data_IF_302026429388
#
_entry.id   IF_302026429388
#
_cell.length_a   1.000
_cell.length_b   1.000
_cell.length_c   1.000
_cell.angle_alpha   90.00
_cell.angle_beta   90.00
_cell.angle_gamma   90.00
#
_symmetry.space_group_name_H-M   'P 1'
#
loop_
_entity.id
_entity.type
_entity.pdbx_description
1 polymer ?
#
# COMPACT_ATOMS: atom_id res chain seq x y z
N UNK A 1 -73.09 -33.25 35.97
CA UNK A 1 -72.15 -32.91 37.13
C UNK A 1 -70.87 -32.83 36.27
N UNK A 2 -70.42 -32.12 36.09
CA UNK A 2 -68.64 -31.71 36.01
C UNK A 2 -68.31 -32.54 34.03
N UNK A 3 -67.60 -31.39 33.85
CA UNK A 3 -67.08 -31.62 32.34
C UNK A 3 -65.48 -31.88 32.71
N UNK A 4 -64.80 -33.11 31.82
CA UNK A 4 -63.41 -32.85 31.75
C UNK A 4 -63.12 -32.79 30.05
N UNK A 5 -63.23 -31.38 29.58
CA UNK A 5 -62.35 -31.24 28.76
C UNK A 5 -60.39 -31.28 27.95
N UNK A 6 -60.31 -32.32 27.67
CA UNK A 6 -58.81 -32.34 27.87
C UNK A 6 -58.08 -31.94 26.70
N UNK A 7 -56.74 -30.52 27.23
CA UNK A 7 -56.32 -30.05 26.42
C UNK A 7 -55.04 -30.71 25.78
N UNK A 8 -55.24 -31.02 24.65
CA UNK A 8 -53.51 -31.54 23.97
C UNK A 8 -52.90 -30.01 23.99
N UNK A 9 -51.49 -30.49 24.65
CA UNK A 9 -50.86 -29.70 24.82
C UNK A 9 -49.95 -30.02 23.18
N UNK A 10 -49.73 -29.66 22.04
CA UNK A 10 -49.27 -29.48 21.22
C UNK A 10 -47.37 -28.95 21.32
N UNK A 11 -46.52 -29.63 21.28
CA UNK A 11 -45.19 -29.45 21.25
C UNK A 11 -44.64 -28.55 20.22
N UNK A 12 -44.43 -27.69 19.88
CA UNK A 12 -44.50 -27.22 18.76
C UNK A 12 -42.44 -26.62 18.65
N UNK A 13 -42.10 -27.75 18.03
CA UNK A 13 -40.29 -27.67 18.73
C UNK A 13 -40.22 -26.21 17.05
N UNK A 14 -39.46 -25.10 17.44
CA UNK A 14 -38.92 -24.36 16.67
C UNK A 14 -38.26 -24.25 15.86
N UNK A 15 -38.36 -24.96 14.68
CA UNK A 15 -37.13 -24.84 13.30
C UNK A 15 -35.81 -23.92 13.63
N UNK A 16 -34.69 -23.86 14.36
CA UNK A 16 -33.78 -22.92 14.04
C UNK A 16 -33.11 -22.95 12.90
N UNK A 17 -33.90 -22.27 11.81
CA UNK A 17 -33.27 -22.13 10.70
C UNK A 17 -31.80 -21.28 10.88
N UNK A 18 -30.53 -21.52 10.97
CA UNK A 18 -29.23 -21.41 10.91
C UNK A 18 -28.75 -20.88 9.80
N UNK A 19 -28.83 -19.75 9.57
CA UNK A 19 -28.66 -19.35 8.29
C UNK A 19 -26.92 -19.04 8.27
N UNK A 20 -26.33 -19.91 7.91
CA UNK A 20 -24.82 -20.16 7.65
C UNK A 20 -24.34 -19.29 6.53
N UNK A 21 -24.07 -18.09 7.09
CA UNK A 21 -23.15 -17.12 6.38
C UNK A 21 -22.39 -17.35 6.10
N UNK A 22 -21.65 -17.58 5.14
CA UNK A 22 -20.44 -18.17 4.14
C UNK A 22 -19.18 -17.15 5.10
N UNK A 23 -18.34 -17.71 6.23
CA UNK A 23 -17.41 -17.35 6.68
C UNK A 23 -16.29 -16.46 5.86
N UNK A 24 -16.08 -17.47 4.92
CA UNK A 24 -15.19 -17.85 3.86
C UNK A 24 -15.02 -16.20 3.23
N UNK A 25 -15.95 -15.60 2.67
CA UNK A 25 -16.00 -14.19 1.74
C UNK A 25 -15.34 -13.09 2.64
N UNK A 26 -15.85 -12.57 3.65
CA UNK A 26 -15.51 -11.89 4.83
C UNK A 26 -13.92 -11.87 4.82
N UNK A 27 -13.47 -13.07 5.15
CA UNK A 27 -12.05 -13.31 5.42
C UNK A 27 -11.48 -12.82 4.58
N UNK A 28 -11.43 -13.31 3.25
CA UNK A 28 -11.34 -12.99 1.97
C UNK A 28 -10.87 -11.31 1.93
N UNK A 29 -12.04 -10.47 1.70
CA UNK A 29 -11.93 -9.65 1.90
C UNK A 29 -11.27 -8.51 2.52
N UNK A 30 -11.31 -9.08 4.72
CA UNK A 30 -10.15 -8.57 4.79
C UNK A 30 -8.70 -8.45 4.39
N UNK A 31 -8.61 -9.96 4.30
CA UNK A 31 -7.05 -9.65 3.65
C UNK A 31 -7.05 -8.97 2.54
N UNK A 32 -7.86 -8.95 1.58
CA UNK A 32 -7.52 -7.89 0.23
C UNK A 32 -7.48 -6.93 0.77
N UNK A 33 -8.37 -5.92 1.78
CA UNK A 33 -8.16 -4.42 2.61
C UNK A 33 -6.44 -4.50 3.36
N UNK A 34 -6.16 -5.51 4.13
CA UNK A 34 -4.90 -5.19 4.67
C UNK A 34 -3.72 -5.27 3.89
N UNK A 35 -3.81 -6.28 2.39
CA UNK A 35 -2.97 -6.02 1.48
C UNK A 35 -2.97 -5.10 0.56
N UNK A 36 -4.00 -4.66 0.37
CA UNK A 36 -4.38 -2.93 -0.74
C UNK A 36 -3.27 -1.85 0.44
N UNK A 37 -3.81 -1.80 2.05
CA UNK A 37 -3.32 -0.53 2.93
C UNK A 37 -2.02 -0.86 2.69
N UNK A 38 -1.01 -2.34 2.90
CA UNK A 38 0.19 -2.43 3.19
C UNK A 38 0.99 -2.52 2.23
N UNK A 39 0.43 -2.45 1.01
CA UNK A 39 1.89 -3.00 -0.20
C UNK A 39 0.92 -2.10 -1.36
N UNK A 40 -0.18 -1.84 -1.81
CA UNK A 40 -0.30 -1.40 -3.35
C UNK A 40 -0.97 0.21 -2.65
N UNK A 41 -1.38 0.55 -1.81
CA UNK A 41 -2.00 2.32 -1.18
C UNK A 41 -0.61 2.97 -1.36
N UNK A 42 0.56 2.31 -1.46
CA UNK A 42 2.33 3.41 -1.52
C UNK A 42 2.12 4.08 -2.81
N UNK A 43 0.91 3.25 -3.53
CA UNK A 43 1.62 3.98 -5.49
C UNK A 43 -0.29 3.79 -6.02
N UNK A 44 -1.17 3.44 -5.15
CA UNK A 44 -2.62 2.95 -6.11
C UNK A 44 -3.65 4.26 -5.07
N UNK A 45 -4.53 4.59 -5.63
CA UNK A 45 -5.79 4.86 -4.90
C UNK A 45 -7.04 3.98 -5.18
N UNK A 46 -7.79 3.71 -4.56
CA UNK A 46 -9.37 2.96 -5.37
C UNK A 46 -10.37 4.02 -5.53
N UNK A 47 -9.83 5.51 -5.60
CA UNK A 47 -10.79 6.31 -6.43
C UNK A 47 -9.84 6.43 -8.05
N UNK A 48 -10.28 7.31 -8.95
CA UNK A 48 -10.03 7.47 -9.94
C UNK A 48 -8.64 8.84 -10.07
N UNK A 49 -8.55 8.90 -8.59
CA UNK A 49 -7.12 9.81 -8.26
C UNK A 49 -5.89 9.50 -9.07
N UNK A 50 -4.82 10.13 -9.42
CA UNK A 50 -3.31 9.45 -9.83
C UNK A 50 -2.44 9.94 -8.66
N UNK A 51 -2.05 8.89 -7.97
CA UNK A 51 -0.68 8.65 -7.03
C UNK A 51 0.87 8.75 -7.51
N UNK A 52 1.21 7.84 -7.23
CA UNK A 52 2.55 7.04 -8.24
C UNK A 52 1.90 6.80 -9.62
N UNK A 53 0.77 5.58 -9.42
CA UNK A 53 0.31 4.60 -10.64
C UNK A 53 -1.27 5.58 -10.94
N UNK A 54 -1.88 4.43 -11.43
CA UNK A 54 -3.15 4.84 -12.12
C UNK A 54 -4.40 4.86 -10.60
N UNK A 55 -5.16 5.29 -10.66
CA UNK A 55 -6.51 4.82 -9.68
C UNK A 55 -6.92 4.48 -10.57
N UNK A 56 -7.61 3.02 -9.49
CA UNK A 56 -7.53 1.85 -9.20
C UNK A 56 -9.79 1.53 -9.25
N UNK A 57 -10.47 2.65 -9.27
CA UNK A 57 -11.63 2.95 -9.35
C UNK A 57 -12.39 2.38 -10.89
N UNK A 58 -13.32 1.22 -10.69
CA UNK A 58 -13.57 0.17 -12.06
C UNK A 58 -12.47 -0.09 -13.23
N UNK A 59 -11.39 -0.64 -12.45
CA UNK A 59 -10.55 -1.45 -13.17
C UNK A 59 -10.64 -2.55 -14.13
N UNK A 60 -11.55 -3.26 -13.39
CA UNK A 60 -12.10 -4.74 -13.86
C UNK A 60 -13.15 -4.56 -15.78
N UNK A 61 -13.55 -3.09 -15.34
CA UNK A 61 -14.06 -3.01 -16.71
C UNK A 61 -13.17 -2.02 -17.66
N UNK A 62 -12.24 -1.51 -17.30
CA UNK A 62 -10.95 -0.93 -17.89
C UNK A 62 -10.10 -2.47 -18.74
N UNK A 63 -10.18 -3.58 -17.97
CA UNK A 63 -9.35 -4.27 -18.42
C UNK A 63 -9.27 -6.18 -18.10
N UNK A 64 -9.55 -6.97 -18.62
CA UNK A 64 -9.44 -8.63 -18.19
C UNK A 64 -8.53 -8.82 -17.19
N UNK A 65 -9.34 -9.56 -16.45
CA UNK A 65 -9.17 -10.00 -14.90
C UNK A 65 -8.06 -10.48 -15.12
N UNK A 66 -7.86 -11.79 -15.82
CA UNK A 66 -6.75 -12.72 -15.83
C UNK A 66 -5.32 -11.57 -16.63
N UNK A 67 -5.78 -10.86 -17.34
CA UNK A 67 -4.56 -10.00 -17.60
C UNK A 67 -4.61 -9.16 -16.07
N UNK A 68 -5.37 -8.52 -15.17
CA UNK A 68 -5.09 -7.66 -14.05
C UNK A 68 -4.64 -8.76 -13.14
N UNK A 69 -4.45 -9.94 -12.82
CA UNK A 69 -4.00 -11.33 -12.18
C UNK A 69 -2.37 -10.55 -12.32
N UNK A 70 -2.13 -11.31 -13.67
CA UNK A 70 -0.66 -11.32 -14.11
C UNK A 70 -0.13 -9.97 -14.61
N UNK A 71 -0.30 -8.67 -14.06
CA UNK A 71 0.31 -7.62 -14.20
C UNK A 71 0.23 -7.84 -12.59
N UNK A 72 0.02 -7.64 -11.50
CA UNK A 72 0.22 -7.89 -10.32
C UNK A 72 1.00 -8.87 -10.08
N UNK A 73 1.06 -9.93 -10.44
CA UNK A 73 2.04 -10.95 -9.94
C UNK A 73 3.32 -10.88 -10.50
N UNK A 74 3.32 -10.26 -11.66
CA UNK A 74 4.60 -10.24 -12.47
C UNK A 74 4.40 -9.14 -13.42
N UNK A 75 4.53 -7.55 -13.19
CA UNK A 75 4.73 -6.73 -14.18
C UNK A 75 5.73 -6.46 -14.86
N UNK A 76 7.31 -7.30 -14.50
CA UNK A 76 8.35 -7.28 -15.05
C UNK A 76 8.14 -7.58 -16.05
N UNK A 77 7.94 -9.45 -15.96
CA UNK A 77 7.50 -9.89 -17.04
C UNK A 77 6.87 -9.24 -18.30
N UNK A 78 5.73 -8.82 -18.10
CA UNK A 78 4.86 -8.46 -18.63
C UNK A 78 5.40 -7.29 -19.78
N UNK A 79 5.94 -6.75 -18.99
CA UNK A 79 6.88 -5.38 -19.95
C UNK A 79 7.54 -6.11 -20.78
N UNK A 80 8.55 -6.93 -19.96
CA UNK A 80 9.96 -7.34 -21.14
C UNK A 80 9.74 -8.24 -21.83
N UNK A 81 8.55 -9.00 -21.66
CA UNK A 81 7.73 -9.86 -22.77
C UNK A 81 7.47 -8.73 -24.23
N UNK A 82 7.14 -7.41 -23.95
CA UNK A 82 6.60 -6.76 -24.92
C UNK A 82 5.26 -6.22 -24.74
N UNK A 83 4.68 -5.94 -23.59
CA UNK A 83 2.85 -6.56 -23.48
C UNK A 83 2.68 -4.98 -23.75
N UNK A 84 2.02 -4.67 -24.51
CA UNK A 84 1.35 -3.46 -25.26
C UNK A 84 0.86 -2.65 -24.23
N UNK A 85 0.05 -3.35 -23.34
CA UNK A 85 -0.45 -2.23 -22.37
C UNK A 85 0.53 -1.55 -21.00
N UNK A 86 1.19 -2.63 -20.61
CA UNK A 86 2.11 -2.53 -19.78
C UNK A 86 3.13 -1.55 -20.26
N UNK A 87 3.94 -1.90 -21.55
CA UNK A 87 4.45 -1.08 -22.13
C UNK A 87 4.25 0.88 -22.34
N UNK A 88 2.52 0.51 -22.49
CA UNK A 88 1.77 1.87 -22.21
C UNK A 88 1.88 2.74 -21.29
N UNK A 89 1.49 1.50 -20.33
CA UNK A 89 1.29 2.49 -18.79
C UNK A 89 2.73 2.73 -18.07
N UNK A 90 3.87 2.00 -18.29
CA UNK A 90 4.98 2.38 -18.22
C UNK A 90 5.13 3.90 -18.20
N UNK A 91 5.33 3.95 -19.83
CA UNK A 91 5.44 5.13 -20.17
C UNK A 91 4.48 6.64 -20.35
N UNK A 92 3.26 6.02 -19.97
CA UNK A 92 2.17 7.28 -19.11
C UNK A 92 2.49 7.54 -17.67
N UNK A 93 3.31 6.23 -16.70
CA UNK A 93 3.34 6.33 -15.24
C UNK A 93 4.54 7.01 -14.82
N UNK A 94 5.77 6.57 -15.78
CA UNK A 94 7.34 6.52 -15.65
C UNK A 94 7.95 6.07 -14.69
N UNK A 95 6.92 4.90 -14.13
CA UNK A 95 7.69 4.28 -12.98
C UNK A 95 6.88 3.22 -13.03
N UNK A 96 8.04 1.60 -13.31
CA UNK A 96 7.27 0.52 -13.25
C UNK A 96 7.00 -0.19 -12.39
N UNK A 97 6.01 -0.79 -12.23
CA UNK A 97 5.20 -1.22 -11.16
C UNK A 97 5.90 -2.15 -10.88
N UNK A 98 6.46 -2.41 -9.32
CA UNK A 98 7.23 -3.15 -8.75
C UNK A 98 6.71 -4.52 -8.63
N UNK A 99 7.95 -5.55 -9.04
CA UNK A 99 7.47 -7.21 -8.52
C UNK A 99 7.35 -7.51 -7.37
N UNK A 100 6.17 -7.36 -6.34
CA UNK A 100 5.72 -7.36 -4.70
C UNK A 100 5.97 -8.61 -4.31
N UNK A 101 6.40 -9.54 -5.08
CA UNK A 101 6.06 -10.79 -4.74
C UNK A 101 4.73 -11.98 -4.22
N UNK A 102 3.74 -10.95 -5.23
CA UNK A 102 1.79 -11.60 -4.65
C UNK A 102 2.07 -12.77 -5.12
N UNK A 103 1.56 -13.43 -4.73
CA UNK A 103 0.59 -15.20 -5.06
C UNK A 103 -0.29 -14.62 -5.71
N UNK A 104 -1.01 -15.83 -6.58
CA UNK A 104 -2.52 -15.61 -7.26
C UNK A 104 -3.58 -15.49 -6.39
N UNK A 105 -3.70 -16.13 -5.12
CA UNK A 105 -4.41 -16.09 -4.03
C UNK A 105 -4.72 -14.69 -3.55
N UNK A 106 -3.37 -13.91 -3.45
CA UNK A 106 -2.82 -12.59 -2.83
C UNK A 106 -3.50 -11.65 -3.78
N UNK A 107 -3.34 -11.49 -5.14
CA UNK A 107 -3.66 -10.96 -6.10
C UNK A 107 -5.27 -10.90 -6.57
N UNK A 108 -5.79 -12.10 -6.21
CA UNK A 108 -7.49 -12.36 -6.23
C UNK A 108 -8.09 -11.53 -5.22
N UNK A 109 -7.42 -11.47 -4.23
CA UNK A 109 -7.97 -10.90 -2.90
C UNK A 109 -8.15 -9.73 -2.77
N UNK A 110 -6.59 -8.91 -3.70
CA UNK A 110 -6.68 -7.62 -3.61
C UNK A 110 -7.13 -7.03 -4.46
N UNK A 111 -7.79 -7.98 -5.46
CA UNK A 111 -8.43 -7.21 -6.43
C UNK A 111 -10.03 -7.06 -6.34
N UNK A 112 -10.36 -8.09 -5.75
CA UNK A 112 -11.74 -8.26 -5.39
C UNK A 112 -11.96 -7.37 -4.40
N UNK A 113 -11.32 -6.51 -3.30
CA UNK A 113 -11.78 -5.77 -2.66
C UNK A 113 -11.44 -4.71 -3.72
N UNK A 114 -10.42 -4.10 -4.57
CA UNK A 114 -10.39 -3.21 -5.22
C UNK A 114 -12.24 -2.63 -6.13
N UNK A 115 -12.42 -3.76 -6.61
CA UNK A 115 -13.93 -3.75 -6.77
C UNK A 115 -14.80 -3.55 -6.08
N UNK A 116 -14.67 -4.09 -5.03
CA UNK A 116 -15.98 -3.79 -3.82
C UNK A 116 -15.55 -2.07 -2.90
N UNK A 117 -14.45 -1.60 -3.39
CA UNK A 117 -13.94 -0.85 -2.30
C UNK A 117 -13.52 0.69 -3.46
N UNK A 118 -14.47 0.20 -4.50
CA UNK A 118 -14.91 1.25 -5.78
C UNK A 118 -15.23 2.99 -4.88
N UNK A 119 -14.08 3.74 -4.76
CA UNK A 119 -14.66 4.62 -4.40
C UNK A 119 -14.40 5.20 -2.48
N UNK A 120 -14.08 4.19 -1.99
CA UNK A 120 -14.33 3.87 -0.17
C UNK A 120 -12.94 4.56 0.22
N UNK A 121 -12.20 4.30 -0.41
CA UNK A 121 -10.58 4.81 0.14
C UNK A 121 -9.38 5.63 -0.25
N UNK A 122 -10.06 6.99 -0.20
CA UNK A 122 -8.87 7.78 -1.02
C UNK A 122 -8.05 8.32 0.28
N UNK A 123 -6.43 7.71 0.25
CA UNK A 123 -5.72 8.28 0.96
C UNK A 123 -5.49 9.87 1.03
N UNK A 124 -5.95 10.38 2.47
CA UNK A 124 -6.61 11.84 2.91
C UNK A 124 -5.01 12.15 2.72
N UNK A 125 -5.36 13.14 1.40
CA UNK A 125 -3.96 14.12 1.49
C UNK A 125 -3.65 14.98 1.93
N UNK A 126 -4.67 15.30 3.11
CA UNK A 126 -4.52 16.44 3.95
C UNK A 126 -3.41 16.27 5.33
N UNK A 127 -2.71 14.63 5.53
CA UNK A 127 -1.66 15.24 6.27
C UNK A 127 -0.59 15.79 5.22
N UNK A 128 -0.38 15.88 4.49
CA UNK A 128 0.39 16.72 3.73
C UNK A 128 0.34 18.33 4.32
N UNK A 129 1.09 18.50 5.37
CA UNK A 129 0.91 19.70 6.03
C UNK A 129 1.48 20.85 4.92
N UNK A 130 0.57 21.88 4.81
CA UNK A 130 0.88 23.29 3.75
C UNK A 130 1.58 24.42 4.27
N UNK A 131 2.17 23.73 5.95
CA UNK A 131 3.50 24.75 6.46
C UNK A 131 4.61 24.37 5.75
N UNK A 132 5.31 25.74 5.54
CA UNK A 132 6.13 25.51 5.21
C UNK A 132 7.45 24.82 5.46
N UNK A 133 8.34 23.97 4.65
CA UNK A 133 9.73 23.35 5.08
C UNK A 133 10.78 23.96 5.77
N UNK A 134 11.06 23.62 7.06
CA UNK A 134 11.77 24.76 8.11
C UNK A 134 12.75 23.86 7.68
N UNK A 135 14.08 24.37 7.66
CA UNK A 135 15.52 23.82 7.90
C UNK A 135 15.80 22.90 8.77
N UNK A 136 15.30 22.86 9.97
CA UNK A 136 15.45 22.36 11.41
C UNK A 136 15.03 20.60 11.01
N UNK A 137 13.60 21.15 9.89
CA UNK A 137 13.25 19.28 9.40
C UNK A 137 14.33 19.10 8.50
N UNK A 138 14.67 19.61 7.43
CA UNK A 138 15.64 19.02 6.78
C UNK A 138 16.92 18.49 7.41
N UNK A 139 17.33 19.46 7.93
CA UNK A 139 18.80 18.61 8.78
C UNK A 139 18.24 17.47 9.89
N UNK A 140 16.82 17.43 10.58
CA UNK A 140 16.84 16.30 11.28
C UNK A 140 16.29 15.01 10.56
N UNK A 141 15.88 15.17 9.72
CA UNK A 141 15.77 14.06 8.23
C UNK A 141 16.94 13.58 7.45
N UNK A 142 18.07 14.33 7.70
CA UNK A 142 19.49 14.23 6.82
C UNK A 142 19.82 13.03 8.46
N UNK A 143 19.70 13.83 9.14
CA UNK A 143 20.83 12.90 10.59
C UNK A 143 19.55 11.61 11.02
N UNK A 144 18.52 11.28 10.24
CA UNK A 144 17.73 10.35 10.74
C UNK A 144 17.81 9.55 9.45
N UNK A 145 18.11 10.05 7.66
CA UNK A 145 18.95 8.88 6.71
C UNK A 145 19.90 8.41 7.07
N UNK A 146 20.92 9.15 7.57
CA UNK A 146 22.56 9.08 7.67
C UNK A 146 22.41 8.23 9.14
N UNK A 147 21.61 8.10 9.67
CA UNK A 147 21.89 7.37 11.21
C UNK A 147 22.54 7.75 12.26
N UNK A 148 22.53 9.14 12.05
CA UNK A 148 23.28 10.03 12.69
C UNK A 148 21.98 10.11 14.43
N UNK A 149 20.90 10.42 13.91
CA UNK A 149 19.62 10.03 14.98
C UNK A 149 18.98 9.28 14.37
N UNK A 150 18.36 7.99 15.51
CA UNK A 150 17.66 6.73 15.31
C UNK A 150 16.45 6.99 15.31
N UNK A 151 16.30 6.32 14.22
CA UNK A 151 14.24 6.11 14.47
C UNK A 151 14.08 5.64 15.86
N UNK A 152 12.84 6.06 16.17
CA UNK A 152 11.86 5.86 17.33
C UNK A 152 11.47 4.75 17.41
N UNK A 153 11.03 3.91 16.26
CA UNK A 153 10.96 2.51 16.08
C UNK A 153 12.00 1.58 15.88
N UNK A 154 13.43 1.95 15.78
CA UNK A 154 14.46 1.23 16.04
C UNK A 154 15.06 0.35 14.32
N UNK A 155 14.41 0.97 13.85
CA UNK A 155 14.62 0.93 12.49
C UNK A 155 16.06 0.40 11.93
N UNK A 156 16.30 -0.26 10.73
CA UNK A 156 17.87 0.27 10.13
C UNK A 156 17.70 1.75 9.46
N UNK A 157 18.65 2.42 9.55
CA UNK A 157 18.73 3.67 9.14
C UNK A 157 19.19 3.68 7.11
N UNK A 158 18.54 4.54 6.69
CA UNK A 158 17.80 4.76 5.60
C UNK A 158 19.04 4.35 4.58
N UNK A 159 20.41 5.36 4.57
CA UNK A 159 21.71 5.44 4.49
C UNK A 159 22.28 3.89 3.80
N UNK A 160 21.74 2.71 4.78
CA UNK A 160 22.38 1.64 5.05
C UNK A 160 22.35 0.88 3.69
N UNK A 161 21.12 1.27 3.16
CA UNK A 161 20.85 0.50 1.85
C UNK A 161 20.75 1.44 0.63
N UNK A 162 20.01 2.50 1.15
CA UNK A 162 19.76 3.74 0.03
C UNK A 162 20.86 4.82 -0.01
N UNK A 163 21.25 5.47 -1.37
CA UNK A 163 22.67 6.64 -1.36
C UNK A 163 21.42 7.55 -1.63
N UNK A 164 22.16 8.81 -1.24
CA UNK A 164 21.91 10.29 -1.77
C UNK A 164 23.15 11.08 -2.04
N UNK A 165 23.14 11.49 -3.34
CA UNK A 165 24.31 12.41 -3.71
C UNK A 165 23.91 13.39 -3.75
N UNK A 166 24.61 14.16 -2.55
CA UNK A 166 24.82 15.76 -2.59
C UNK A 166 26.16 15.98 -1.30
N UNK A 167 26.08 17.21 -1.41
CA UNK A 167 26.88 17.83 -0.57
C UNK A 167 27.18 17.51 0.51
N UNK A 168 25.94 16.96 1.31
CA UNK A 168 25.94 16.76 2.85
C UNK A 168 25.74 15.58 3.05
N UNK A 169 25.62 14.21 2.30
CA UNK A 169 25.61 12.96 2.49
C UNK A 169 26.95 12.03 1.78
N UNK A 170 27.78 11.86 2.53
CA UNK A 170 28.98 11.26 2.32
C UNK A 170 29.00 9.77 2.39
N UNK A 171 28.30 9.05 0.80
CA UNK A 171 28.06 7.62 0.86
C UNK A 171 27.23 6.84 1.22
N UNK A 172 26.73 5.88 0.72
CA UNK A 172 25.72 5.16 1.17
C UNK A 172 25.35 3.82 0.60
N UNK A 173 24.31 3.52 1.03
CA UNK A 173 23.91 1.98 0.02
C UNK A 173 24.06 1.65 -1.42
N UNK A 174 24.46 0.18 -1.85
CA UNK A 174 24.18 0.44 -3.28
C UNK A 174 22.97 -0.82 -2.92
N UNK A 175 22.50 -1.30 -2.01
CA UNK A 175 21.86 -2.49 -2.06
C UNK A 175 20.51 -1.66 -2.74
N UNK A 176 20.19 -0.78 -2.30
CA UNK A 176 18.93 -0.25 -2.95
C UNK A 176 18.57 0.98 -3.82
N UNK A 177 17.36 1.47 -4.10
CA UNK A 177 17.21 2.43 -5.31
C UNK A 177 18.90 3.71 -4.70
N UNK A 178 18.91 4.58 -5.46
CA UNK A 178 19.76 5.50 -5.51
C UNK A 178 18.86 6.82 -5.55
N UNK A 179 18.54 7.65 -4.25
CA UNK A 179 16.98 8.49 -3.97
C UNK A 179 17.44 10.11 -4.28
N UNK A 180 18.33 10.38 -4.76
CA UNK A 180 18.46 11.82 -4.98
C UNK A 180 17.25 12.35 -6.71
N UNK A 181 17.24 11.73 -7.05
CA UNK A 181 16.13 12.35 -7.95
C UNK A 181 14.34 11.04 -7.91
N UNK A 182 14.36 11.09 -6.31
CA UNK A 182 12.79 10.65 -6.45
C UNK A 182 11.87 11.13 -5.92
N UNK A 183 12.00 12.70 -5.67
CA UNK A 183 11.04 13.44 -6.23
C UNK A 183 10.47 13.35 -7.43
N UNK A 184 11.16 14.01 -8.41
CA UNK A 184 10.83 13.64 -9.57
C UNK A 184 10.48 12.45 -10.17
N UNK A 185 10.57 11.55 -9.67
CA UNK A 185 9.82 10.20 -9.92
C UNK A 185 8.58 10.31 -9.49
N UNK A 186 8.10 10.30 -7.91
CA UNK A 186 6.97 9.78 -7.35
C UNK A 186 6.20 11.12 -6.85
N UNK A 187 6.72 12.09 -6.70
CA UNK A 187 6.31 13.28 -5.89
C UNK A 187 6.43 13.30 -4.64
N UNK A 188 5.98 14.59 -4.34
CA UNK A 188 6.17 14.74 -2.44
C UNK A 188 4.75 13.46 -1.93
N UNK A 189 3.78 13.16 -2.28
CA UNK A 189 2.76 12.33 -2.11
C UNK A 189 3.70 10.73 -1.89
N UNK A 190 4.28 10.41 -3.25
CA UNK A 190 4.35 9.40 -3.42
C UNK A 190 5.83 8.80 -2.96
N UNK A 191 6.84 9.64 -1.97
CA UNK A 191 7.50 9.56 -1.50
C UNK A 191 6.75 9.41 -0.09
N UNK A 192 6.37 10.32 0.62
CA UNK A 192 6.18 10.20 1.71
C UNK A 192 5.06 8.92 1.82
N UNK A 193 3.89 8.35 1.08
CA UNK A 193 3.82 7.08 1.42
C UNK A 193 4.36 5.84 1.29
N UNK A 194 5.63 5.69 0.76
CA UNK A 194 6.28 4.72 0.39
C UNK A 194 7.18 4.80 1.98
N UNK A 195 7.59 5.93 2.55
CA UNK A 195 8.31 5.91 4.00
C UNK A 195 7.64 5.14 5.04
N UNK A 196 6.32 6.11 5.16
CA UNK A 196 5.24 5.50 5.97
C UNK A 196 4.86 4.45 5.94
N UNK A 197 4.49 3.90 4.61
CA UNK A 197 4.52 2.35 4.46
C UNK A 197 5.32 1.90 3.22
N UNK A 198 6.41 0.77 4.21
CA UNK A 198 7.38 0.49 2.98
C UNK A 198 6.58 -0.79 2.26
N UNK A 199 6.34 -0.65 0.77
CA UNK A 199 5.21 -1.71 0.47
C UNK A 199 6.93 -2.71 -0.56
N UNK A 200 8.21 -2.47 -0.19
CA UNK A 200 8.85 -3.47 -1.33
C UNK A 200 9.31 -4.63 0.30
N UNK A 201 9.77 -5.52 -0.39
CA UNK A 201 9.83 -6.70 0.39
C UNK A 201 11.18 -6.71 1.43
N UNK A 202 11.93 -6.70 1.21
CA UNK A 202 12.98 -6.07 1.90
C UNK A 202 12.61 -5.22 2.91
N UNK A 203 12.30 -3.76 2.49
CA UNK A 203 11.73 -2.54 3.59
C UNK A 203 10.74 -3.35 4.39
N UNK A 204 9.84 -4.16 4.01
CA UNK A 204 8.82 -4.54 5.05
C UNK A 204 9.14 -5.85 5.90
N UNK A 205 10.49 -6.35 5.44
CA UNK A 205 11.70 -7.33 6.80
C UNK A 205 11.75 -6.11 7.59
N UNK A 206 13.30 -5.14 6.98
CA UNK A 206 13.48 -3.83 7.70
C UNK A 206 12.97 -3.79 8.99
N UNK A 207 11.58 -3.27 8.48
CA UNK A 207 10.78 -2.36 9.21
C UNK A 207 9.30 -2.92 9.92
N UNK A 208 9.49 -4.59 9.65
CA UNK A 208 8.11 -5.47 10.54
C UNK A 208 7.22 -4.78 11.82
N UNK A 209 8.49 -4.22 12.57
CA UNK A 209 7.59 -4.08 14.12
C UNK A 209 8.33 -2.57 14.02
N UNK A 210 8.69 -1.72 13.65
CA UNK A 210 9.48 -0.72 13.90
C UNK A 210 9.18 0.24 13.06
N UNK A 211 8.03 0.88 13.39
CA UNK A 211 7.36 2.29 12.87
C UNK A 211 8.15 2.84 12.34
N UNK A 212 8.14 3.90 11.33
CA UNK A 212 8.69 5.38 11.27
C UNK A 212 7.16 6.36 11.68
N UNK A 213 7.49 6.95 12.69
CA UNK A 213 6.57 8.16 13.34
C UNK A 213 6.25 8.92 11.99
N UNK A 214 4.90 9.92 11.97
CA UNK A 214 4.56 11.15 11.07
C UNK A 214 5.87 11.94 11.15
N UNK A 215 6.10 12.31 12.64
CA UNK A 215 6.99 13.19 12.78
C UNK A 215 8.94 12.64 11.43
N UNK A 216 8.85 11.95 11.50
CA UNK A 216 10.01 11.05 11.42
C UNK A 216 10.27 11.02 9.75
N UNK A 217 8.93 10.69 8.88
CA UNK A 217 8.41 10.34 7.89
C UNK A 217 8.31 12.28 7.57
N UNK A 218 7.66 12.90 7.96
CA UNK A 218 8.10 14.61 7.34
C UNK A 218 8.94 14.64 7.41
N UNK A 219 10.20 14.45 8.41
CA UNK A 219 11.53 15.32 8.03
C UNK A 219 12.21 14.17 6.92
N UNK A 220 12.18 13.07 7.16
CA UNK A 220 12.61 12.32 6.47
C UNK A 220 12.58 12.68 4.50
N UNK A 221 11.07 13.45 4.28
CA UNK A 221 10.24 13.56 3.30
C UNK A 221 10.98 14.90 2.73
N UNK A 222 11.31 16.03 3.83
CA UNK A 222 11.65 17.38 3.74
C UNK A 222 13.29 17.44 3.45
N UNK A 223 13.81 16.41 3.54
CA UNK A 223 15.57 16.07 3.44
C UNK A 223 15.49 15.84 1.56
N UNK A 224 15.11 14.60 1.38
CA UNK A 224 14.92 13.92 0.40
C UNK A 224 13.95 15.15 -1.06
N UNK A 225 13.20 16.00 -0.78
CA UNK A 225 12.55 17.24 -1.26
C UNK A 225 14.02 18.19 -1.47
N UNK A 226 14.44 17.83 -0.89
CA UNK A 226 16.19 19.18 -1.06
C UNK A 226 17.55 18.77 -1.45
N UNK A 227 17.14 17.21 -1.32
CA UNK A 227 18.59 16.58 -1.98
C UNK A 227 19.07 16.09 -3.24
#
# INVERSE_FOLDING_TARGET
MRGATGRQIGLVLPILFAVAFPATLVEAQAMGEELFRSTCAACHTTNTDRLVGPGLEGIEDRRDREWLLSFIMEPDRLITEGDTIANRLLAEYLVPMPNLGTTRAQAESVLDFITDASGALSVNTTVLSDAPITEDQVFFGMALFQGNTRLVGGGPTCNGCHEVINDAVIGGGILARELTTVFSRLGAPGVRAIIANPPFPLMQQAYRDKPITEEEVGALVAFLERA
#
